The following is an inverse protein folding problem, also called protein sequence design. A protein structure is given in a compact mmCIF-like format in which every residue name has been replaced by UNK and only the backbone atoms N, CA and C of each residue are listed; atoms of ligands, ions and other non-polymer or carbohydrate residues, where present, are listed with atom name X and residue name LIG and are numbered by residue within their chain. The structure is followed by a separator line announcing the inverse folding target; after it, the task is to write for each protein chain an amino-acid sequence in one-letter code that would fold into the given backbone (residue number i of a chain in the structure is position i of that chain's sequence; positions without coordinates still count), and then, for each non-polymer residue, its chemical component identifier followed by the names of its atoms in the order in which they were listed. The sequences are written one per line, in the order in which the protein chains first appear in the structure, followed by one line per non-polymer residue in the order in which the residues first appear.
data_IF_217343333278
#
_entry.id   IF_217343333278
#
_cell.length_a   1.000
_cell.length_b   1.000
_cell.length_c   1.000
_cell.angle_alpha   90.00
_cell.angle_beta   90.00
_cell.angle_gamma   90.00
#
_symmetry.space_group_name_H-M   'P 1'
#
loop_
_entity.id
_entity.type
_entity.pdbx_description
1 polymer ?
#
# COMPACT_ATOMS: atom_id res chain seq x y z
N UNK A 1 -53.90 28.95 -26.85
CA UNK A 1 -53.03 28.90 -25.69
C UNK A 1 -52.21 27.41 -26.03
N UNK A 2 -50.88 27.65 -26.18
CA UNK A 2 -49.97 26.67 -26.00
C UNK A 2 -49.14 26.71 -24.78
N UNK A 3 -48.92 25.74 -24.52
CA UNK A 3 -47.76 25.30 -23.35
C UNK A 3 -46.73 24.91 -23.68
N UNK A 4 -45.52 25.41 -23.18
CA UNK A 4 -44.14 24.86 -23.74
C UNK A 4 -44.45 24.34 -22.59
N UNK A 5 -43.29 22.70 -22.29
CA UNK A 5 -43.16 21.93 -21.52
C UNK A 5 -41.41 21.86 -21.64
N UNK A 6 -40.97 22.63 -20.86
CA UNK A 6 -39.61 22.32 -20.82
C UNK A 6 -38.64 21.51 -20.46
N UNK A 7 -38.16 20.35 -20.36
CA UNK A 7 -37.71 19.32 -20.39
C UNK A 7 -36.62 19.68 -19.74
N UNK A 8 -36.33 19.47 -18.47
CA UNK A 8 -34.89 19.53 -17.31
C UNK A 8 -34.35 17.94 -17.53
N UNK A 9 -33.31 17.81 -18.31
CA UNK A 9 -32.46 16.61 -18.54
C UNK A 9 -31.55 17.29 -17.31
N UNK A 10 -31.55 16.65 -15.91
CA UNK A 10 -30.66 16.53 -14.90
C UNK A 10 -29.66 15.16 -15.17
N UNK A 11 -28.49 16.01 -16.08
CA UNK A 11 -27.19 14.78 -16.18
C UNK A 11 -26.61 14.80 -15.04
N UNK A 12 -27.02 13.39 -14.87
CA UNK A 12 -25.77 13.01 -12.93
C UNK A 12 -24.60 12.65 -13.61
N UNK A 13 -23.45 13.42 -13.49
CA UNK A 13 -22.24 13.19 -13.71
C UNK A 13 -21.47 11.82 -12.88
N UNK A 14 -21.83 10.62 -13.14
CA UNK A 14 -20.93 9.53 -12.92
C UNK A 14 -19.37 10.27 -13.25
N UNK A 15 -19.15 10.42 -12.08
CA UNK A 15 -17.23 10.85 -12.15
C UNK A 15 -17.19 9.09 -11.24
N UNK A 16 -16.61 8.41 -12.61
CA UNK A 16 -15.98 7.31 -11.76
C UNK A 16 -14.30 7.47 -11.91
N UNK A 17 -14.33 7.70 -10.55
CA UNK A 17 -12.67 7.75 -9.96
C UNK A 17 -12.11 6.11 -10.48
N UNK A 18 -10.82 6.79 -11.59
CA UNK A 18 -10.17 5.92 -11.95
C UNK A 18 -8.85 5.59 -10.65
N UNK A 19 -9.37 4.27 -10.17
CA UNK A 19 -8.06 3.95 -8.65
C UNK A 19 -7.33 3.30 -10.10
N UNK A 20 -6.04 4.43 -9.79
CA UNK A 20 -4.77 3.76 -11.17
C UNK A 20 -3.71 2.43 -10.14
N UNK A 21 -3.26 1.97 -10.44
CA UNK A 21 -2.29 0.63 -9.43
C UNK A 21 -1.49 1.22 -8.68
N UNK A 22 -1.45 2.57 -8.92
CA UNK A 22 -0.22 2.78 -7.63
C UNK A 22 -1.12 3.34 -6.83
N UNK A 23 -2.52 3.47 -6.38
CA UNK A 23 -3.42 4.00 -5.06
C UNK A 23 -3.54 2.39 -4.35
N UNK A 24 -3.55 1.08 -4.61
CA UNK A 24 -3.81 0.24 -4.09
C UNK A 24 -2.56 -0.21 -2.74
N UNK A 25 -2.85 -0.99 -1.85
CA UNK A 25 -2.28 -1.01 -0.65
C UNK A 25 -1.60 -1.98 -1.32
N UNK A 26 -0.09 -2.15 -0.34
CA UNK A 26 1.01 -3.17 -1.30
C UNK A 26 0.35 -4.15 -0.06
N UNK A 27 0.82 -5.34 -0.52
CA UNK A 27 0.55 -6.74 0.36
C UNK A 27 1.45 -7.86 -0.12
N UNK A 28 1.98 -8.44 1.25
CA UNK A 28 2.39 -9.74 0.82
C UNK A 28 2.18 -10.93 1.76
N UNK A 29 2.02 -12.06 1.39
CA UNK A 29 2.05 -13.14 1.68
C UNK A 29 3.13 -13.97 2.13
N UNK A 30 3.39 -14.01 3.67
CA UNK A 30 4.10 -14.87 4.35
C UNK A 30 3.91 -16.23 3.95
N UNK A 31 4.65 -17.31 4.04
CA UNK A 31 4.85 -19.02 4.09
C UNK A 31 3.65 -19.14 5.06
N UNK A 32 3.05 -20.11 4.88
CA UNK A 32 1.80 -20.97 5.68
C UNK A 32 2.73 -21.52 6.31
N UNK A 33 2.07 -21.57 8.14
CA UNK A 33 2.99 -22.31 9.01
C UNK A 33 2.05 -23.61 9.18
N UNK A 34 2.52 -24.61 9.48
CA UNK A 34 1.87 -26.12 9.87
C UNK A 34 2.07 -26.43 10.99
N UNK A 35 1.81 -27.03 11.37
CA UNK A 35 1.98 -27.84 12.65
C UNK A 35 2.64 -29.32 12.24
N UNK A 36 4.20 -29.66 12.39
CA UNK A 36 4.39 -30.99 11.82
C UNK A 36 4.25 -32.18 13.22
N UNK A 37 3.81 -32.30 14.05
CA UNK A 37 3.41 -33.12 15.21
C UNK A 37 1.94 -33.29 15.00
N UNK A 38 0.79 -32.73 14.34
CA UNK A 38 -0.57 -32.42 14.70
C UNK A 38 -0.80 -32.72 13.08
N UNK A 39 -0.29 -32.34 11.88
CA UNK A 39 -0.42 -32.55 10.38
C UNK A 39 0.90 -33.58 9.96
N UNK A 40 0.67 -35.29 9.67
CA UNK A 40 1.41 -36.21 9.26
C UNK A 40 1.67 -35.71 8.21
N UNK A 41 3.17 -35.42 7.41
CA UNK A 41 4.21 -35.22 6.62
C UNK A 41 4.47 -33.46 5.99
N UNK A 42 3.75 -32.72 7.07
CA UNK A 42 4.55 -31.30 6.85
C UNK A 42 4.91 -31.19 6.41
N UNK A 43 5.92 -30.33 5.62
CA UNK A 43 7.18 -29.64 5.47
C UNK A 43 7.08 -28.31 5.24
N UNK A 44 8.25 -27.22 6.11
CA UNK A 44 7.75 -26.22 5.48
C UNK A 44 7.56 -25.57 4.29
N UNK A 45 8.23 -26.66 2.64
CA UNK A 45 8.32 -26.23 1.48
C UNK A 45 6.77 -26.24 0.79
N UNK A 46 6.00 -26.85 1.70
CA UNK A 46 4.14 -27.00 1.53
C UNK A 46 3.77 -25.38 1.85
N UNK A 47 4.36 -24.98 2.88
CA UNK A 47 3.92 -23.70 3.48
C UNK A 47 4.48 -22.11 2.37
N UNK A 48 5.28 -22.77 2.03
CA UNK A 48 6.14 -21.83 0.76
C UNK A 48 4.88 -21.73 -0.33
N UNK A 49 4.69 -23.13 -1.02
CA UNK A 49 4.39 -23.20 -2.07
C UNK A 49 2.75 -22.88 -2.29
N UNK A 50 1.73 -22.93 -0.53
CA UNK A 50 0.56 -22.69 -0.55
C UNK A 50 0.41 -20.65 -0.50
N UNK A 51 1.47 -20.59 -0.04
CA UNK A 51 1.71 -18.78 0.02
C UNK A 51 1.86 -18.33 -1.19
N UNK A 52 2.70 -19.18 -2.30
CA UNK A 52 2.98 -18.44 -3.47
C UNK A 52 1.55 -18.75 -4.32
N UNK A 53 0.89 -19.56 -4.58
CA UNK A 53 -0.31 -20.07 -4.80
C UNK A 53 -1.29 -18.66 -4.40
N UNK A 54 -1.71 -18.50 -2.79
CA UNK A 54 -2.35 -17.51 -2.86
C UNK A 54 -1.89 -16.34 -2.98
N UNK A 55 -0.96 -15.82 -3.46
CA UNK A 55 -0.13 -14.35 -3.99
C UNK A 55 -0.37 -14.47 -5.49
N UNK A 56 -0.31 -15.23 -6.00
CA UNK A 56 -0.96 -15.02 -7.49
C UNK A 56 -2.65 -14.95 -7.81
N UNK A 57 -3.50 -15.58 -6.64
CA UNK A 57 -4.68 -15.52 -6.73
C UNK A 57 -5.04 -14.35 -6.04
N UNK A 58 -4.39 -13.88 -5.11
CA UNK A 58 -4.63 -12.51 -4.59
C UNK A 58 -3.98 -11.13 -5.48
N UNK A 59 -3.29 -11.44 -6.27
CA UNK A 59 -2.61 -10.21 -7.28
C UNK A 59 -4.25 -10.30 -8.47
N UNK A 60 -4.76 -11.12 -8.56
CA UNK A 60 -6.04 -11.13 -9.54
C UNK A 60 -7.29 -10.52 -9.22
N UNK A 61 -7.30 -10.22 -7.96
CA UNK A 61 -8.57 -9.79 -7.48
C UNK A 61 -8.29 -7.93 -7.12
N UNK A 62 -7.18 -7.61 -7.86
CA UNK A 62 -7.25 -6.63 -8.22
C UNK A 62 -7.62 -5.41 -6.61
N UNK A 63 -7.12 -6.24 -5.29
CA UNK A 63 -7.72 -5.26 -4.00
C UNK A 63 -6.03 -4.95 -3.46
N UNK A 64 -5.21 -5.25 -3.50
CA UNK A 64 -3.77 -5.27 -3.24
C UNK A 64 -2.79 -5.32 -4.51
N UNK A 65 -1.69 -4.11 -4.50
CA UNK A 65 -0.21 -4.60 -5.33
C UNK A 65 0.21 -5.26 -4.33
N UNK A 66 0.28 -6.65 -5.37
CA UNK A 66 1.85 -7.31 -4.14
C UNK A 66 2.70 -7.81 -3.99
N UNK A 67 4.07 -7.97 -3.35
CA UNK A 67 5.12 -7.63 -3.59
C UNK A 67 6.00 -8.89 -2.92
N UNK A 68 6.79 -9.15 -3.73
CA UNK A 68 7.85 -10.22 -3.81
C UNK A 68 8.41 -10.11 -2.43
N UNK A 69 8.35 -11.64 -1.79
CA UNK A 69 9.06 -11.68 -0.43
C UNK A 69 10.02 -12.97 -0.36
N UNK A 70 9.86 -13.69 -1.32
CA UNK A 70 10.25 -15.69 -1.31
C UNK A 70 11.53 -14.74 -1.92
N UNK A 71 11.93 -14.69 -3.03
CA UNK A 71 12.60 -14.17 -4.12
C UNK A 71 13.34 -13.11 -3.69
N UNK A 72 13.25 -12.69 -2.52
CA UNK A 72 13.75 -10.77 -2.20
C UNK A 72 15.76 -11.00 -2.21
N UNK A 73 15.82 -12.53 -1.84
CA UNK A 73 16.99 -12.77 -1.95
C UNK A 73 17.96 -12.39 -3.46
N UNK A 74 17.53 -12.99 -3.91
CA UNK A 74 18.22 -12.61 -5.71
C UNK A 74 17.53 -11.20 -6.36
N UNK A 75 16.75 -10.51 -5.67
CA UNK A 75 16.14 -9.04 -5.94
C UNK A 75 17.33 -8.13 -5.65
N UNK A 76 17.79 -8.79 -4.55
CA UNK A 76 18.71 -7.96 -3.90
C UNK A 76 20.72 -8.31 -4.32
N UNK A 77 20.37 -9.30 -4.96
CA UNK A 77 21.95 -9.93 -5.89
C UNK A 77 21.88 -9.09 -6.82
N UNK A 78 20.70 -8.76 -7.84
CA UNK A 78 20.78 -8.34 -8.65
C UNK A 78 21.13 -6.62 -8.33
N UNK A 79 20.60 -6.29 -7.31
CA UNK A 79 21.20 -4.47 -6.74
C UNK A 79 22.69 -4.67 -6.51
N UNK A 80 22.98 -5.40 -5.50
CA UNK A 80 24.82 -5.88 -5.48
C UNK A 80 25.31 -5.95 -6.62
N UNK A 81 25.20 -6.46 -7.66
CA UNK A 81 25.66 -6.78 -8.70
C UNK A 81 25.91 -5.61 -9.61
N UNK A 82 25.05 -4.58 -9.51
CA UNK A 82 25.50 -3.13 -9.63
C UNK A 82 26.51 -2.24 -9.15
N UNK A 83 25.98 -2.09 -7.98
CA UNK A 83 26.75 -1.55 -6.90
C UNK A 83 28.43 -1.63 -7.24
N UNK A 84 28.97 -3.57 -7.29
CA UNK A 84 30.01 -4.06 -7.83
C UNK A 84 30.55 -3.94 -8.88
N UNK A 85 29.80 -2.84 -9.82
CA UNK A 85 30.10 -2.91 -11.19
C UNK A 85 30.01 -3.79 -11.97
N UNK A 86 29.21 -4.83 -12.18
CA UNK A 86 28.90 -5.80 -13.03
C UNK A 86 28.10 -5.42 -13.69
N UNK A 87 27.21 -4.34 -13.36
CA UNK A 87 25.97 -3.86 -14.34
C UNK A 87 26.60 -2.40 -14.73
N UNK A 88 26.03 -1.99 -15.89
CA UNK A 88 25.85 -0.55 -16.63
C UNK A 88 25.65 0.37 -15.50
N UNK A 89 26.41 1.06 -15.21
CA UNK A 89 25.71 2.23 -14.00
C UNK A 89 24.85 3.19 -14.27
N UNK A 90 24.96 3.21 -15.95
CA UNK A 90 23.28 3.57 -16.41
C UNK A 90 22.05 3.40 -16.09
N UNK A 91 21.94 1.78 -15.78
CA UNK A 91 21.26 0.86 -16.07
C UNK A 91 21.14 0.19 -14.47
N UNK A 92 21.91 0.62 -13.46
CA UNK A 92 22.05 0.24 -12.32
C UNK A 92 20.66 0.74 -11.31
N UNK A 93 20.17 -0.57 -10.33
CA UNK A 93 18.98 -0.49 -9.48
C UNK A 93 19.51 -0.01 -8.36
N UNK A 94 19.40 1.51 -7.75
CA UNK A 94 19.83 2.10 -6.34
C UNK A 94 19.02 1.18 -5.23
N UNK A 95 19.55 1.12 -4.03
CA UNK A 95 19.16 0.52 -2.92
C UNK A 95 18.19 1.67 -2.51
N UNK A 96 17.11 1.14 -1.90
CA UNK A 96 16.09 2.02 -1.36
C UNK A 96 14.87 1.77 -1.83
N UNK A 97 14.82 1.98 -3.17
CA UNK A 97 13.69 1.82 -4.22
C UNK A 97 12.61 0.52 -3.82
N UNK A 98 12.24 -0.51 -3.17
CA UNK A 98 11.68 -1.60 -2.49
C UNK A 98 10.43 -0.66 -2.21
N UNK A 99 9.50 -1.30 -2.51
CA UNK A 99 7.95 -0.44 -1.34
C UNK A 99 7.92 -1.13 -0.42
N UNK A 100 7.41 -0.26 0.41
CA UNK A 100 6.97 -0.92 2.33
C UNK A 100 5.56 -1.75 1.80
N UNK A 101 5.31 -2.54 2.79
CA UNK A 101 4.39 -3.62 2.60
C UNK A 101 3.01 -2.72 3.71
N UNK A 102 2.05 -2.16 3.39
CA UNK A 102 1.21 -1.88 4.06
C UNK A 102 0.05 -2.87 5.06
N UNK A 103 0.29 -4.15 4.37
CA UNK A 103 -0.63 -5.28 4.70
C UNK A 103 0.66 -6.32 4.62
N UNK A 104 0.43 -7.61 5.30
CA UNK A 104 1.00 -8.76 5.16
C UNK A 104 -0.36 -9.73 5.82
N UNK A 105 -0.26 -11.31 4.87
CA UNK A 105 -1.21 -11.97 4.56
C UNK A 105 -0.41 -12.83 5.39
N UNK A 106 -0.78 -13.67 6.80
CA UNK A 106 -0.22 -15.04 7.20
C UNK A 106 -1.05 -15.76 7.32
N UNK A 107 -1.19 -17.36 7.17
CA UNK A 107 -2.02 -18.39 7.82
C UNK A 107 -1.36 -19.29 8.46
N UNK A 108 -2.29 -20.38 8.95
CA UNK A 108 -1.77 -21.59 9.65
C UNK A 108 -2.69 -22.51 8.92
N UNK A 109 -1.87 -23.63 8.47
CA UNK A 109 -2.93 -25.05 8.16
C UNK A 109 -2.91 -25.60 9.19
N UNK A 110 -4.10 -25.98 10.11
CA UNK A 110 -4.63 -26.56 11.08
C UNK A 110 -5.03 -28.21 10.83
N UNK A 111 -5.30 -28.56 9.38
CA UNK A 111 -5.55 -29.95 8.60
C UNK A 111 -5.35 -29.85 7.26
N UNK A 112 -4.92 -31.35 7.18
CA UNK A 112 -4.49 -31.44 5.82
C UNK A 112 -4.02 -32.67 5.53
N UNK A 113 -4.94 -33.31 4.80
CA UNK A 113 -4.94 -34.97 4.71
C UNK A 113 -5.85 -35.53 4.59
N UNK A 114 -5.77 -36.94 4.23
CA UNK A 114 -6.83 -37.71 4.22
C UNK A 114 -7.77 -38.26 4.96
N UNK A 115 -8.81 -38.21 4.95
CA UNK A 115 -9.42 -38.94 6.09
C UNK A 115 -10.33 -40.23 5.88
N UNK A 116 -10.04 -41.48 6.46
CA UNK A 116 -11.04 -42.26 5.90
C UNK A 116 -12.21 -42.20 6.49
N UNK A 117 -13.23 -42.09 5.23
CA UNK A 117 -14.72 -42.54 6.36
C UNK A 117 -15.37 -43.94 5.67
N UNK A 118 -15.39 -44.35 7.13
CA UNK A 118 -16.02 -46.10 7.03
C UNK A 118 -17.50 -45.64 6.59
N UNK A 119 -18.07 -45.51 5.58
CA UNK A 119 -19.77 -45.98 5.55
C UNK A 119 -19.84 -47.22 5.81
N UNK A 120 -20.15 -48.01 6.91
CA UNK A 120 -21.01 -48.80 7.13
C UNK A 120 -22.24 -49.34 7.38
N UNK A 121 -22.65 -50.01 6.06
CA UNK A 121 -23.83 -50.72 5.53
C UNK A 121 -24.50 -51.79 7.45
N UNK A 122 -24.85 -50.44 7.98
CA UNK A 122 -25.27 -51.07 9.28
C UNK A 122 -26.43 -51.98 9.16
N UNK A 123 -25.93 -53.62 9.37
CA UNK A 123 -27.21 -54.13 9.78
C UNK A 123 -27.95 -55.10 8.79
N UNK A 124 -27.63 -54.49 7.41
CA UNK A 124 -28.82 -55.16 6.52
C UNK A 124 -27.91 -56.09 5.52
N UNK A 125 -26.64 -56.97 5.97
CA UNK A 125 -26.18 -57.42 4.79
C UNK A 125 -26.51 -59.12 5.06
N UNK A 126 -26.92 -59.63 4.43
CA UNK A 126 -27.36 -61.11 4.49
C UNK A 126 -26.21 -62.25 4.88
N UNK A 127 -26.51 -63.11 5.52
CA UNK A 127 -25.52 -63.68 6.02
C UNK A 127 -24.61 -63.83 4.80
N UNK A 128 -23.48 -63.87 4.62
CA UNK A 128 -22.53 -64.76 3.65
C UNK A 128 -22.15 -63.69 2.56
N UNK A 129 -22.30 -62.18 2.87
CA UNK A 129 -21.62 -61.14 2.06
C UNK A 129 -20.76 -60.33 3.24
N UNK A 130 -19.16 -61.16 3.18
CA UNK A 130 -18.38 -60.71 4.06
C UNK A 130 -18.61 -58.60 3.60
N UNK A 131 -18.38 -58.42 4.96
CA UNK A 131 -18.02 -56.30 4.89
C UNK A 131 -17.68 -56.38 4.02
N UNK A 132 -18.61 -55.53 2.49
CA UNK A 132 -17.93 -54.86 1.74
C UNK A 132 -18.16 -53.39 2.11
N UNK A 133 -17.35 -52.96 3.21
CA UNK A 133 -16.60 -51.58 3.18
C UNK A 133 -16.35 -50.43 2.42
N UNK A 134 -17.55 -50.12 1.69
CA UNK A 134 -16.98 -49.09 0.96
C UNK A 134 -16.34 -48.19 1.62
N UNK A 135 -14.79 -48.47 1.29
CA UNK A 135 -13.62 -47.16 2.13
C UNK A 135 -13.40 -46.26 1.23
N UNK A 136 -14.04 -44.68 1.51
CA UNK A 136 -14.07 -43.45 0.59
C UNK A 136 -13.32 -43.03 1.27
N UNK A 137 -12.07 -42.85 1.03
CA UNK A 137 -11.20 -41.48 1.51
C UNK A 137 -11.61 -40.05 0.86
N UNK A 138 -11.64 -39.22 1.96
CA UNK A 138 -12.30 -37.68 1.80
C UNK A 138 -10.67 -36.88 2.17
N UNK A 139 -10.18 -36.01 1.54
CA UNK A 139 -9.04 -35.64 1.39
C UNK A 139 -10.15 -33.78 2.27
N UNK A 140 -9.30 -33.33 3.27
CA UNK A 140 -9.64 -32.36 3.94
C UNK A 140 -8.52 -31.49 4.40
N UNK A 141 -8.87 -30.14 3.83
CA UNK A 141 -7.86 -28.94 3.96
C UNK A 141 -8.96 -28.01 4.95
N UNK A 142 -7.63 -27.28 5.92
CA UNK A 142 -8.34 -26.23 7.12
C UNK A 142 -7.70 -25.54 7.32
N UNK A 143 -7.39 -23.91 6.69
CA UNK A 143 -6.79 -22.95 6.75
C UNK A 143 -7.30 -21.72 7.64
N UNK A 144 -6.96 -21.31 8.99
CA UNK A 144 -6.70 -20.29 9.58
C UNK A 144 -5.82 -18.92 9.44
N UNK A 145 -5.92 -17.75 8.95
CA UNK A 145 -5.97 -16.82 8.42
C UNK A 145 -5.60 -15.49 9.31
N UNK A 146 -5.20 -14.42 8.56
CA UNK A 146 -4.77 -13.20 9.07
C UNK A 146 -4.59 -12.05 8.61
N UNK A 147 -4.92 -11.00 8.20
CA UNK A 147 -4.61 -9.61 7.71
C UNK A 147 -4.22 -8.75 8.08
N UNK A 148 -3.27 -8.53 8.29
CA UNK A 148 -2.21 -7.50 9.41
C UNK A 148 -1.73 -6.20 8.69
N UNK A 149 -2.11 -5.43 9.70
CA UNK A 149 -1.44 -3.93 9.22
C UNK A 149 0.17 -4.10 9.72
N UNK A 150 1.11 -3.92 8.66
CA UNK A 150 2.46 -4.37 9.57
C UNK A 150 3.39 -3.17 10.24
N UNK A 151 2.56 -1.97 9.71
CA UNK A 151 3.26 -0.88 10.79
C UNK A 151 2.40 -0.14 12.17
N UNK A 152 1.54 -1.01 12.14
CA UNK A 152 0.96 -1.29 13.70
C UNK A 152 0.83 -2.32 13.84
N UNK A 153 0.69 -3.25 13.51
CA UNK A 153 0.94 -5.07 14.33
C UNK A 153 -0.13 -5.20 14.39
N UNK A 154 -1.20 -4.48 13.61
CA UNK A 154 -3.05 -4.60 14.26
C UNK A 154 -3.58 -5.64 13.45
N UNK A 155 -4.16 -6.57 13.72
CA UNK A 155 -5.24 -7.56 13.10
C UNK A 155 -6.33 -7.05 12.36
N UNK A 156 -6.15 -6.64 10.92
CA UNK A 156 -7.43 -6.06 10.39
C UNK A 156 -8.40 -7.00 9.91
N UNK A 157 -8.22 -8.15 9.99
CA UNK A 157 -8.99 -9.41 9.68
C UNK A 157 -8.75 -10.84 9.84
N UNK A 158 -9.38 -11.90 10.26
CA UNK A 158 -9.26 -12.97 10.55
C UNK A 158 -10.44 -14.18 9.87
N UNK A 159 -9.86 -14.68 9.39
CA UNK A 159 -10.99 -15.86 9.30
C UNK A 159 -10.67 -17.17 9.19
N UNK A 160 -11.11 -18.26 8.80
CA UNK A 160 -10.90 -19.61 8.70
C UNK A 160 -11.66 -20.54 7.16
N UNK A 161 -10.94 -20.96 6.94
CA UNK A 161 -11.54 -21.65 5.24
C UNK A 161 -11.16 -23.22 5.35
N UNK A 162 -12.13 -24.23 4.81
CA UNK A 162 -11.99 -25.47 5.04
C UNK A 162 -12.74 -26.08 3.93
N UNK A 163 -12.23 -27.08 3.01
CA UNK A 163 -12.54 -27.97 2.13
C UNK A 163 -12.58 -29.58 2.45
N UNK A 164 -13.67 -30.00 1.98
CA UNK A 164 -13.73 -31.52 1.68
C UNK A 164 -13.43 -32.11 0.12
N UNK A 165 -12.90 -32.77 0.14
CA UNK A 165 -13.44 -33.49 -1.48
C UNK A 165 -13.35 -35.23 -1.54
N UNK A 166 -14.08 -36.06 -1.96
CA UNK A 166 -14.27 -37.19 -2.01
C UNK A 166 -13.21 -37.48 -3.27
N UNK A 167 -12.53 -38.80 -3.12
CA UNK A 167 -12.02 -39.29 -4.15
C UNK A 167 -10.83 -39.89 -4.02
N UNK A 168 -10.70 -40.10 -5.31
CA UNK A 168 -9.17 -41.63 -4.96
C UNK A 168 -8.14 -40.80 -4.62
N UNK A 169 -7.90 -41.54 -3.36
CA UNK A 169 -6.15 -40.73 -2.82
C UNK A 169 -4.66 -40.33 -2.99
N UNK A 170 -4.80 -39.08 -3.59
CA UNK A 170 -3.02 -38.88 -3.52
C UNK A 170 -2.76 -39.41 -2.19
N UNK A 171 -2.31 -40.52 -1.93
CA UNK A 171 -1.55 -41.29 -1.01
C UNK A 171 -0.16 -40.23 -0.62
N UNK A 172 -0.79 -39.63 0.52
CA UNK A 172 1.01 -38.83 0.44
C UNK A 172 1.68 -39.52 1.43
N UNK A 173 1.54 -40.89 1.83
CA UNK A 173 2.13 -41.64 2.50
C UNK A 173 3.20 -42.75 1.53
N UNK A 174 2.86 -42.94 0.24
CA UNK A 174 3.16 -43.58 -0.20
C UNK A 174 4.08 -42.76 -1.85
N UNK A 175 3.95 -41.56 -1.96
CA UNK A 175 4.96 -40.75 -2.57
C UNK A 175 6.06 -40.00 -1.70
N UNK A 176 5.57 -39.52 0.15
CA UNK A 176 6.99 -39.22 0.46
C UNK A 176 7.59 -40.30 1.27
N UNK A 177 7.24 -41.90 1.12
CA UNK A 177 7.89 -42.80 1.88
C UNK A 177 9.05 -43.56 0.43
N UNK A 178 8.94 -43.10 -0.27
CA UNK A 178 10.24 -43.65 -1.27
C UNK A 178 11.25 -42.99 -1.61
N UNK A 179 12.12 -42.04 -1.04
CA UNK A 179 13.12 -41.24 -1.50
C UNK A 179 13.31 -39.70 -1.43
N UNK A 180 12.13 -39.33 0.03
CA UNK A 180 12.82 -38.06 0.52
C UNK A 180 12.04 -37.06 -0.61
N UNK A 181 10.83 -37.42 -1.14
CA UNK A 181 10.29 -36.58 -1.85
C UNK A 181 9.24 -35.45 -1.77
N UNK A 182 10.12 -33.94 -1.89
CA UNK A 182 9.24 -33.24 -1.63
C UNK A 182 7.69 -33.56 -2.04
N UNK A 183 6.48 -32.64 -1.38
CA UNK A 183 5.31 -32.35 -1.99
C UNK A 183 5.75 -31.44 -2.83
N UNK A 184 5.27 -31.39 -4.23
CA UNK A 184 5.58 -30.39 -4.56
C UNK A 184 3.93 -29.45 -5.38
N UNK A 185 3.81 -28.71 -4.43
CA UNK A 185 2.02 -27.66 -4.56
C UNK A 185 1.81 -27.79 -5.92
N UNK A 186 3.10 -27.30 -6.50
CA UNK A 186 2.83 -26.96 -8.30
C UNK A 186 2.47 -28.25 -9.48
N UNK A 187 3.12 -29.66 -9.16
CA UNK A 187 3.13 -30.54 -9.91
C UNK A 187 1.80 -30.91 -10.04
N UNK A 188 1.07 -31.23 -11.58
CA UNK A 188 -0.07 -31.84 -12.24
C UNK A 188 -0.82 -32.90 -10.67
N UNK A 189 0.06 -33.82 -10.53
CA UNK A 189 -0.63 -35.17 -9.86
C UNK A 189 -1.00 -34.96 -8.21
N UNK A 190 -0.74 -33.81 -7.58
CA UNK A 190 -1.31 -32.96 -6.78
C UNK A 190 -2.25 -32.29 -6.92
N UNK A 191 -2.42 -31.51 -8.00
CA UNK A 191 -3.19 -30.44 -8.24
C UNK A 191 -4.44 -31.38 -8.73
N UNK A 192 -4.45 -32.47 -9.62
CA UNK A 192 -5.46 -33.12 -9.87
C UNK A 192 -6.18 -34.70 -8.82
N UNK A 193 -5.20 -34.06 -7.76
CA UNK A 193 -5.93 -35.79 -6.43
C UNK A 193 -7.12 -34.81 -5.79
N UNK A 194 -7.42 -35.33 -5.01
CA UNK A 194 -8.72 -34.76 -3.88
C UNK A 194 -8.06 -34.21 -3.09
N UNK A 195 -6.88 -33.84 -2.73
CA UNK A 195 -6.30 -33.08 -1.44
C UNK A 195 -5.50 -31.66 -2.75
N UNK A 196 -5.23 -31.93 -3.85
CA UNK A 196 -5.10 -30.77 -4.81
C UNK A 196 -6.73 -30.09 -4.99
N UNK A 197 -7.35 -30.26 -5.49
CA UNK A 197 -9.14 -29.56 -5.49
C UNK A 197 -9.39 -29.43 -3.71
N UNK A 198 -9.17 -30.28 -2.75
CA UNK A 198 -9.40 -29.12 -1.32
C UNK A 198 -8.66 -28.01 -1.00
N UNK A 199 -7.10 -28.22 -1.65
CA UNK A 199 -6.77 -26.88 -1.33
C UNK A 199 -6.98 -25.96 -2.17
N UNK A 200 -7.71 -26.20 -3.74
CA UNK A 200 -7.51 -24.94 -4.08
C UNK A 200 -8.99 -24.39 -4.14
N UNK A 201 -10.21 -25.19 -3.76
CA UNK A 201 -11.13 -24.43 -2.79
C UNK A 201 -11.27 -23.75 -1.45
N UNK A 202 -10.20 -24.64 -0.55
CA UNK A 202 -10.28 -24.00 0.27
C UNK A 202 -9.21 -22.63 -0.02
N UNK A 203 -8.19 -22.26 -0.45
CA UNK A 203 -7.64 -20.74 -1.38
C UNK A 203 -9.06 -19.95 -1.82
N UNK A 204 -9.64 -20.57 -3.22
CA UNK A 204 -11.05 -19.57 -3.05
C UNK A 204 -11.72 -19.22 -2.44
N UNK A 205 -12.06 -19.62 -1.03
CA UNK A 205 -13.07 -19.41 -0.19
C UNK A 205 -11.67 -18.07 0.47
N UNK A 206 -11.08 -18.06 0.99
CA UNK A 206 -9.79 -17.18 1.70
C UNK A 206 -9.92 -15.60 0.59
N UNK A 207 -10.05 -16.04 -0.74
CA UNK A 207 -9.96 -14.92 -1.87
C UNK A 207 -11.15 -14.33 -1.71
N UNK A 208 -12.40 -15.05 -1.82
CA UNK A 208 -13.91 -14.23 -1.80
C UNK A 208 -13.79 -13.66 -0.29
N UNK A 209 -13.40 -14.27 0.71
CA UNK A 209 -13.59 -13.77 1.90
C UNK A 209 -12.70 -12.16 2.17
N UNK A 210 -11.55 -12.16 1.77
CA UNK A 210 -10.68 -10.93 1.13
C UNK A 210 -11.14 -10.12 0.37
N UNK A 211 -11.73 -10.77 -0.43
CA UNK A 211 -12.44 -9.35 -1.97
C UNK A 211 -13.50 -8.86 -1.14
N UNK A 212 -14.31 -9.93 -0.49
CA UNK A 212 -15.58 -9.06 0.60
C UNK A 212 -15.40 -8.35 1.63
N UNK A 213 -13.66 -8.30 1.77
CA UNK A 213 -13.22 -7.11 2.94
C UNK A 213 -13.23 -5.84 2.61
N UNK A 214 -13.71 -4.85 3.50
CA UNK A 214 -13.54 -3.55 3.37
C UNK A 214 -12.19 -3.04 3.92
N UNK A 215 -10.85 -2.79 3.24
CA UNK A 215 -9.51 -2.59 3.82
C UNK A 215 -9.95 -0.76 4.59
N UNK A 216 -9.46 -0.80 5.85
CA UNK A 216 -8.59 0.35 6.68
C UNK A 216 -8.10 0.89 5.90
N UNK A 217 -7.36 2.25 5.78
CA UNK A 217 -6.18 3.18 5.63
C UNK A 217 -5.20 2.56 6.19
N UNK A 218 -3.90 1.77 5.93
CA UNK A 218 -2.88 1.40 6.96
C UNK A 218 -2.76 2.14 7.69
N UNK A 219 -1.68 1.95 8.74
CA UNK A 219 -1.09 2.39 9.36
C UNK A 219 -0.10 2.79 8.91
N UNK A 220 1.06 3.34 7.94
CA UNK A 220 2.18 3.32 7.33
C UNK A 220 1.52 4.80 6.03
N UNK A 221 0.57 4.63 5.94
CA UNK A 221 0.10 6.11 4.87
C UNK A 221 -0.83 7.27 5.96
N UNK A 222 -1.59 6.36 7.17
CA UNK A 222 -1.44 7.11 8.42
C UNK A 222 -0.06 8.34 8.74
N UNK A 223 0.41 6.91 9.39
CA UNK A 223 2.08 7.64 9.89
C UNK A 223 3.00 8.64 8.31
N UNK A 224 2.73 8.63 7.16
CA UNK A 224 2.88 9.84 5.89
C UNK A 224 2.57 10.81 6.27
N UNK A 225 1.29 10.60 6.49
CA UNK A 225 -0.05 11.93 6.20
C UNK A 225 0.51 12.87 7.82
N UNK A 226 0.82 11.95 8.75
CA UNK A 226 0.96 12.72 9.49
C UNK A 226 2.34 13.57 10.17
N UNK A 227 3.61 12.56 9.42
CA UNK A 227 4.92 13.40 9.07
C UNK A 227 4.65 15.06 8.38
N UNK A 228 3.75 14.46 7.49
CA UNK A 228 3.55 15.63 6.19
C UNK A 228 3.11 17.12 6.52
N UNK A 229 1.73 16.10 7.39
CA UNK A 229 1.29 17.36 8.60
C UNK A 229 2.10 18.48 9.31
N UNK A 230 2.87 17.53 10.07
CA UNK A 230 3.92 18.39 10.99
C UNK A 230 5.04 18.85 10.40
N UNK A 231 5.07 18.71 9.04
CA UNK A 231 6.68 19.01 8.49
C UNK A 231 5.62 20.81 8.26
N UNK A 232 4.54 20.26 7.39
CA UNK A 232 3.61 21.53 6.98
C UNK A 232 3.66 22.78 7.88
N UNK A 233 2.96 21.96 9.08
CA UNK A 233 2.85 22.97 10.33
C UNK A 233 3.91 23.57 10.95
N UNK A 234 5.24 23.48 10.52
CA UNK A 234 6.58 24.13 11.02
C UNK A 234 6.79 24.27 10.12
N UNK A 235 7.34 24.62 8.82
CA UNK A 235 6.90 25.81 7.72
C UNK A 235 5.97 26.85 8.33
N UNK A 236 4.92 26.53 8.22
CA UNK A 236 4.32 27.66 8.30
C UNK A 236 4.18 28.12 9.56
N UNK A 237 5.10 27.90 10.74
CA UNK A 237 5.28 28.32 12.20
C UNK A 237 6.71 29.09 11.46
N UNK A 238 7.05 28.66 10.97
CA UNK A 238 8.52 29.71 10.13
C UNK A 238 8.08 30.81 9.59
N UNK A 239 7.22 31.10 8.82
CA UNK A 239 6.52 31.80 7.66
C UNK A 239 5.90 32.80 8.35
N UNK A 240 6.04 32.88 9.78
CA UNK A 240 5.32 34.45 10.50
C UNK A 240 6.61 35.81 10.96
N UNK A 241 7.27 35.45 10.50
CA UNK A 241 8.23 36.21 10.42
C UNK A 241 8.74 37.20 9.49
N UNK A 242 8.77 38.91 9.38
CA UNK A 242 8.04 39.59 8.23
C UNK A 242 9.66 39.59 7.27
N UNK A 243 9.23 39.70 5.91
CA UNK A 243 10.19 39.68 5.28
C UNK A 243 10.40 41.59 4.77
N UNK A 244 11.03 41.89 3.89
CA UNK A 244 12.00 43.17 2.81
C UNK A 244 11.85 42.68 1.64
N UNK A 245 11.52 43.49 1.12
CA UNK A 245 12.10 44.12 -0.49
C UNK A 245 12.76 44.15 -0.98
N UNK A 246 13.96 43.57 -1.33
CA UNK A 246 15.28 43.35 -1.32
C UNK A 246 15.91 44.45 -2.75
N UNK A 247 14.89 44.05 -3.62
CA UNK A 247 15.14 44.68 -5.04
C UNK A 247 13.94 44.45 -5.72
N UNK A 248 13.95 45.81 -6.96
CA UNK A 248 12.78 45.72 -7.82
C UNK A 248 13.38 45.17 -9.23
N UNK A 249 13.73 44.18 -9.78
CA UNK A 249 14.28 43.95 -10.61
C UNK A 249 13.28 44.14 -12.01
N UNK A 250 12.07 44.26 -12.02
CA UNK A 250 11.31 44.66 -13.06
C UNK A 250 9.80 45.25 -12.81
N UNK A 251 9.05 46.15 -13.35
CA UNK A 251 7.76 46.50 -12.84
C UNK A 251 6.72 45.11 -12.26
N UNK A 252 7.50 44.25 -12.35
CA UNK A 252 6.45 42.92 -12.10
C UNK A 252 7.48 41.60 -11.29
N UNK A 253 8.67 41.98 -11.30
CA UNK A 253 9.59 41.04 -10.39
C UNK A 253 10.00 41.98 -9.25
N UNK A 254 10.08 41.24 -8.10
CA UNK A 254 10.77 41.51 -7.45
C UNK A 254 11.56 40.48 -6.36
N UNK A 255 12.30 40.56 -5.80
CA UNK A 255 13.38 40.10 -5.18
C UNK A 255 12.83 40.14 -3.35
N UNK A 256 12.49 39.72 -3.03
CA UNK A 256 12.28 39.46 -1.16
C UNK A 256 12.96 38.51 -0.57
N UNK A 257 13.61 39.03 0.80
CA UNK A 257 14.21 38.32 1.86
C UNK A 257 13.27 37.18 2.28
N UNK A 258 12.77 36.55 1.81
CA UNK A 258 12.19 35.29 2.36
C UNK A 258 12.58 33.90 1.49
N UNK A 259 13.25 33.25 2.15
CA UNK A 259 13.54 32.14 1.44
C UNK A 259 13.00 30.41 1.78
N UNK A 260 13.46 29.56 1.29
CA UNK A 260 13.49 28.44 2.32
C UNK A 260 13.61 28.18 3.43
N UNK A 261 15.14 29.07 3.95
CA UNK A 261 14.84 29.14 5.61
C UNK A 261 13.69 28.98 6.12
N UNK A 262 12.99 30.30 5.62
CA UNK A 262 11.68 30.83 6.47
C UNK A 262 10.49 29.91 5.90
N UNK A 263 10.82 29.01 5.16
CA UNK A 263 9.19 27.83 4.66
C UNK A 263 9.06 28.35 3.67
N UNK A 264 9.58 28.91 3.02
CA UNK A 264 8.57 29.47 1.57
C UNK A 264 9.51 28.17 0.66
N UNK A 265 7.86 28.24 -0.21
CA UNK A 265 7.65 27.53 -1.69
C UNK A 265 7.62 28.09 -3.02
N UNK A 266 8.32 27.50 -3.98
CA UNK A 266 6.76 28.93 -5.20
C UNK A 266 5.57 28.39 -5.28
N UNK A 267 4.79 29.64 -5.90
CA UNK A 267 3.67 29.62 -5.69
C UNK A 267 2.97 29.90 -4.10
N UNK A 268 3.97 30.15 -3.14
CA UNK A 268 3.13 30.72 -2.10
C UNK A 268 2.93 32.04 -2.39
N UNK A 269 1.83 32.36 -1.55
CA UNK A 269 1.26 33.95 -1.54
C UNK A 269 2.09 35.10 -0.36
N UNK A 270 2.11 35.91 -0.76
CA UNK A 270 2.97 37.46 -0.12
C UNK A 270 1.88 38.53 -0.41
N UNK A 271 1.73 39.06 0.75
CA UNK A 271 1.25 40.35 1.24
C UNK A 271 2.08 41.42 0.95
N UNK A 272 2.00 42.42 0.55
CA UNK A 272 3.12 43.50 0.64
C UNK A 272 2.67 44.68 1.09
N UNK A 273 3.37 45.02 2.06
CA UNK A 273 3.10 46.57 2.67
C UNK A 273 3.71 47.60 2.58
N UNK A 274 3.22 48.37 1.84
CA UNK A 274 4.11 50.13 1.70
C UNK A 274 4.18 50.32 3.61
N UNK A 275 5.90 50.76 3.83
CA UNK A 275 6.20 50.95 5.02
C UNK A 275 6.75 52.04 4.90
N UNK A 276 5.92 53.43 6.05
CA UNK A 276 6.60 54.82 6.21
C UNK A 276 7.12 54.63 7.53
N UNK A 277 8.53 54.87 7.34
CA UNK A 277 8.99 55.13 9.27
C UNK A 277 8.83 56.42 9.54
N UNK A 278 8.70 56.84 10.91
CA UNK A 278 8.28 58.02 11.04
C UNK A 278 9.41 58.05 12.24
N UNK A 279 10.39 59.44 12.03
CA UNK A 279 11.38 59.51 12.94
C UNK A 279 11.11 60.94 13.78
N UNK A 280 12.29 60.49 15.26
CA UNK A 280 12.40 61.08 15.98
C UNK A 280 13.04 62.70 15.75
N UNK A 281 13.43 63.93 16.11
CA UNK A 281 14.36 64.99 15.73
C UNK A 281 16.04 64.12 15.76
N UNK A 282 16.35 63.24 16.00
CA UNK A 282 17.36 62.97 15.93
C UNK A 282 17.66 61.81 14.86
N UNK A 283 16.71 61.19 14.06
CA UNK A 283 16.69 60.55 12.76
C UNK A 283 16.40 59.37 13.26
N UNK A 284 15.68 58.74 14.60
CA UNK A 284 15.63 57.72 15.18
C UNK A 284 14.06 57.23 14.44
N UNK A 285 13.83 56.27 14.24
CA UNK A 285 12.63 55.25 13.72
C UNK A 285 11.96 55.35 14.82
N UNK A 286 10.55 55.60 14.95
CA UNK A 286 9.95 55.39 16.36
C UNK A 286 8.55 54.74 16.09
N UNK A 287 8.40 55.06 14.86
CA UNK A 287 6.79 54.40 14.49
C UNK A 287 6.92 54.13 13.02
N UNK A 288 6.64 52.57 12.53
CA UNK A 288 6.64 52.24 11.60
C UNK A 288 4.97 52.05 11.37
N UNK A 289 4.59 52.55 9.99
CA UNK A 289 3.13 52.81 9.54
C UNK A 289 3.16 51.71 8.39
N UNK A 290 2.03 50.81 8.57
CA UNK A 290 2.22 50.02 7.40
C UNK A 290 0.77 49.82 6.94
N UNK A 291 0.63 50.03 5.24
CA UNK A 291 -0.47 49.92 4.57
C UNK A 291 -0.21 48.66 3.67
N UNK A 292 -0.97 47.81 3.73
CA UNK A 292 -1.35 46.59 2.71
C UNK A 292 -1.37 47.20 1.17
N UNK A 293 -0.75 46.65 0.10
CA UNK A 293 -0.73 47.51 -0.76
C UNK A 293 -0.76 46.51 -2.38
N UNK A 294 -0.88 45.61 -1.91
CA UNK A 294 -1.08 44.32 -2.77
C UNK A 294 -0.70 42.95 -2.49
N UNK A 295 -0.74 42.03 -3.78
CA UNK A 295 -0.06 40.72 -3.01
C UNK A 295 0.92 40.31 -3.88
N UNK A 296 2.46 39.55 -3.39
CA UNK A 296 3.12 38.49 -4.31
C UNK A 296 3.03 37.57 -4.77
N UNK A 297 3.33 36.94 -5.75
CA UNK A 297 3.55 35.07 -5.81
C UNK A 297 4.75 35.02 -5.89
N UNK A 298 5.40 34.12 -5.22
CA UNK A 298 6.56 33.14 -5.73
C UNK A 298 6.72 32.43 -6.60
N UNK A 299 7.52 33.16 -7.48
CA UNK A 299 8.05 32.32 -8.65
C UNK A 299 9.14 31.49 -8.65
N UNK A 300 10.49 31.87 -7.78
CA UNK A 300 11.19 30.85 -7.42
C UNK A 300 12.20 31.20 -6.36
N UNK A 301 12.37 29.94 -5.47
CA UNK A 301 13.15 30.13 -4.25
C UNK A 301 14.42 29.76 -4.14
N UNK A 302 15.45 31.00 -3.61
CA UNK A 302 16.62 30.18 -2.51
C UNK A 302 16.95 30.17 -1.42
N UNK A 303 17.67 29.35 -0.71
CA UNK A 303 18.21 29.63 0.89
C UNK A 303 16.90 30.66 1.62
N UNK A 304 17.78 32.19 1.21
CA UNK A 304 17.61 33.14 1.90
C UNK A 304 16.62 34.15 1.36
N UNK A 305 15.87 34.08 -0.09
CA UNK A 305 15.24 34.85 -0.58
C UNK A 305 14.47 34.34 -1.32
N UNK A 306 13.66 35.21 -2.36
CA UNK A 306 13.00 34.48 -3.12
C UNK A 306 12.77 35.80 -4.29
N UNK A 307 12.13 34.96 -5.94
CA UNK A 307 11.83 35.92 -6.45
C UNK A 307 10.23 35.83 -6.48
N UNK A 308 9.93 36.90 -6.61
CA UNK A 308 8.04 36.80 -6.95
C UNK A 308 7.53 37.57 -8.06
N UNK A 309 6.81 37.51 -8.31
CA UNK A 309 5.56 38.57 -9.24
C UNK A 309 4.54 39.02 -8.36
N UNK A 310 4.54 40.62 -8.87
CA UNK A 310 3.54 41.65 -8.85
C UNK A 310 2.26 42.02 -9.77
N UNK A 311 0.97 41.93 -9.35
CA UNK A 311 -0.06 42.06 -10.20
C UNK A 311 -0.67 43.68 -10.22
N UNK A 312 -0.04 44.48 -9.72
CA UNK A 312 -0.64 45.99 -9.52
C UNK A 312 0.09 46.58 -10.07
N UNK A 313 -0.27 47.80 -10.13
CA UNK A 313 0.12 49.41 -10.42
C UNK A 313 0.94 49.93 -10.14
N UNK A 314 0.86 49.82 -8.58
CA UNK A 314 1.75 50.55 -8.03
C UNK A 314 3.72 50.28 -8.03
N UNK A 315 4.01 51.48 -8.26
CA UNK A 315 5.42 51.35 -7.87
C UNK A 315 6.31 50.76 -6.78
N UNK A 316 6.46 49.59 -6.38
CA UNK A 316 7.30 48.98 -5.25
C UNK A 316 8.15 49.34 -5.27
N UNK A 317 8.53 49.44 -4.05
CA UNK A 317 10.17 50.02 -3.54
C UNK A 317 10.88 49.16 -3.03
N UNK A 318 12.13 49.33 -2.59
CA UNK A 318 13.30 48.82 -1.34
C UNK A 318 13.41 48.95 -0.78
N UNK A 319 12.70 47.85 0.55
CA UNK A 319 12.31 47.97 2.01
C UNK A 319 11.38 47.97 2.51
N UNK A 320 10.34 48.24 1.43
CA UNK A 320 9.16 47.54 1.71
C UNK A 320 9.02 46.21 2.34
N UNK A 321 7.87 45.71 3.32
CA UNK A 321 7.61 44.53 4.00
C UNK A 321 6.73 43.78 3.27
N UNK A 322 7.06 42.12 3.86
CA UNK A 322 6.02 41.72 3.00
C UNK A 322 5.94 39.94 3.76
N UNK A 323 4.73 40.23 3.88
CA UNK A 323 4.19 39.00 5.52
C UNK A 323 3.64 37.52 4.63
N UNK A 324 3.94 36.21 4.95
CA UNK A 324 3.44 35.29 4.51
C UNK A 324 1.40 35.86 4.69
N UNK A 325 0.80 35.11 3.28
CA UNK A 325 -0.52 35.65 3.43
C UNK A 325 -1.61 34.42 3.60
#
# INVERSE_FOLDING_TARGET
MKMNLSTIVLGILITTSRVFADDLPTCFVAPFSGDTTAIQYWQPAMGEGLGEMLTTELGKINKFQMLEVNQIGDLKNEINMGEDGWIDQAQKVDKGGFAAADFMFTAKVTRFGNKESHIGLGGFAPAGFGNLGLHQTVADVRIDWRLVDVATRKIVKTGSASAEQKGGGFDVGSNVGGNGGNINMGNHEFMDSALGHATEKTLEQIISDVQGTTLPESGRVKQKAGLTAKASAANDALKHKPGKVLAVASKNTIIVSLGSKEGFNEGDKLELYQTNDVKDDKGNVVFTDEKLVGELTILSVQEDRSRASFSGDLEVKQGWTVKAK
#
